data_IF_044764217002
#
_entry.id   IF_044764217002
#
_cell.length_a   1.000
_cell.length_b   1.000
_cell.length_c   1.000
_cell.angle_alpha   90.00
_cell.angle_beta   90.00
_cell.angle_gamma   90.00
#
_symmetry.space_group_name_H-M   'P 1'
#
loop_
_entity.id
_entity.type
_entity.pdbx_description
1 polymer ?
#
# COMPACT_ATOMS: atom_id res chain seq x y z
N UNK A 1 17.96 -23.78 -2.74
CA UNK A 1 17.32 -22.99 -2.96
C UNK A 1 17.81 -22.82 -4.67
N UNK A 2 17.15 -22.74 -6.06
CA UNK A 2 18.24 -22.17 -7.10
C UNK A 2 18.70 -20.56 -7.16
N UNK A 3 19.68 -20.49 -7.41
CA UNK A 3 20.38 -19.12 -7.74
C UNK A 3 19.42 -18.44 -8.25
N UNK A 4 18.49 -17.56 -7.81
CA UNK A 4 17.90 -16.94 -9.01
C UNK A 4 18.09 -15.28 -8.71
N UNK A 5 17.62 -14.47 -9.63
CA UNK A 5 18.03 -13.37 -10.06
C UNK A 5 17.35 -12.90 -8.57
N UNK A 6 18.11 -11.21 -8.17
CA UNK A 6 17.16 -10.42 -7.61
C UNK A 6 15.66 -10.20 -7.46
N UNK A 7 15.49 -9.78 -9.03
CA UNK A 7 14.22 -9.54 -9.19
C UNK A 7 12.97 -9.99 -9.12
N UNK A 8 13.22 -11.71 -9.06
CA UNK A 8 12.48 -12.78 -9.24
C UNK A 8 12.44 -13.27 -7.23
N UNK A 9 13.19 -13.63 -6.39
CA UNK A 9 13.68 -12.96 -5.71
C UNK A 9 12.06 -12.42 -4.51
N UNK A 10 12.11 -11.45 -5.52
CA UNK A 10 11.48 -9.90 -4.79
C UNK A 10 10.01 -10.14 -5.20
N UNK A 11 9.88 -10.57 -6.11
CA UNK A 11 8.53 -11.02 -7.16
C UNK A 11 7.49 -12.11 -6.27
N UNK A 12 8.81 -13.51 -5.82
CA UNK A 12 7.98 -14.42 -4.97
C UNK A 12 7.80 -13.61 -3.72
N UNK A 13 8.89 -13.16 -3.13
CA UNK A 13 8.04 -12.71 -1.93
C UNK A 13 6.76 -11.68 -1.72
N UNK A 14 6.64 -10.64 -2.76
CA UNK A 14 5.72 -10.08 -2.86
C UNK A 14 4.53 -10.91 -3.04
N UNK A 15 4.23 -12.22 -3.50
CA UNK A 15 3.33 -12.97 -4.09
C UNK A 15 2.68 -13.60 -2.91
N UNK A 16 3.49 -14.15 -2.17
CA UNK A 16 3.49 -15.27 -0.74
C UNK A 16 2.15 -13.80 0.08
N UNK A 17 3.08 -12.66 -0.07
CA UNK A 17 2.70 -11.31 1.24
C UNK A 17 1.12 -11.44 0.90
N UNK A 18 1.09 -10.90 -0.70
CA UNK A 18 -0.11 -10.81 -1.63
C UNK A 18 -1.28 -11.83 -1.12
N UNK A 19 -0.76 -12.96 -1.41
CA UNK A 19 -1.78 -14.19 -1.02
C UNK A 19 -2.35 -14.44 0.34
N UNK A 20 -1.63 -14.22 0.82
CA UNK A 20 -2.02 -14.07 3.09
C UNK A 20 -2.60 -13.39 3.04
N UNK A 21 -2.54 -12.02 2.64
CA UNK A 21 -3.10 -10.64 2.89
C UNK A 21 -4.81 -10.51 2.11
N UNK A 22 -4.52 -11.03 0.59
CA UNK A 22 -5.98 -11.50 0.17
C UNK A 22 -6.70 -12.16 1.03
N UNK A 23 -6.79 -13.20 1.25
CA UNK A 23 -7.87 -14.25 2.16
C UNK A 23 -8.51 -13.48 2.90
N UNK A 24 -7.30 -12.56 3.40
CA UNK A 24 -8.23 -12.02 4.96
C UNK A 24 -9.12 -10.66 4.43
N UNK A 25 -8.91 -10.17 3.46
CA UNK A 25 -9.30 -9.31 2.83
C UNK A 25 -10.85 -9.93 2.20
N UNK A 26 -10.36 -10.54 1.53
CA UNK A 26 -11.89 -11.03 1.02
C UNK A 26 -13.15 -11.89 2.03
N UNK A 27 -12.24 -11.90 3.09
CA UNK A 27 -13.27 -12.05 4.55
C UNK A 27 -14.03 -10.73 4.81
N UNK A 28 -13.81 -10.22 4.69
CA UNK A 28 -14.00 -8.55 5.28
C UNK A 28 -14.55 -7.29 3.51
N UNK A 29 -14.78 -8.37 2.91
CA UNK A 29 -14.96 -7.43 1.57
C UNK A 29 -14.67 -6.52 0.69
N UNK A 30 -13.12 -6.55 1.03
CA UNK A 30 -12.18 -5.88 0.83
C UNK A 30 -10.91 -5.94 -0.20
N UNK A 31 -10.89 -5.32 -1.45
CA UNK A 31 -9.67 -5.48 -2.27
C UNK A 31 -7.88 -5.25 -1.84
N UNK A 32 -7.41 -5.89 -1.98
CA UNK A 32 -5.86 -5.10 -2.02
C UNK A 32 -5.44 -3.33 -2.04
N UNK A 33 -5.83 -3.11 -3.24
CA UNK A 33 -5.98 -2.28 -3.66
C UNK A 33 -6.80 -0.84 -2.58
N UNK A 34 -8.06 -1.41 -2.27
CA UNK A 34 -8.89 -0.83 -0.95
C UNK A 34 -8.44 -0.55 -0.23
N UNK A 35 -7.81 -1.75 0.87
CA UNK A 35 -6.91 -1.88 1.61
C UNK A 35 -5.59 -0.79 1.58
N UNK A 36 -4.94 -0.58 0.78
CA UNK A 36 -4.10 0.55 0.45
C UNK A 36 -4.41 1.40 0.52
N UNK A 37 -5.73 1.64 0.16
CA UNK A 37 -6.07 3.36 0.53
C UNK A 37 -6.86 3.69 1.75
N UNK A 38 -6.97 2.43 2.48
CA UNK A 38 -7.63 2.47 3.84
C UNK A 38 -6.05 2.41 4.34
N UNK A 39 -5.28 2.16 4.37
CA UNK A 39 -3.80 2.27 5.24
C UNK A 39 -3.31 4.17 5.20
N UNK A 40 -3.13 3.90 3.83
CA UNK A 40 -2.84 5.62 3.50
C UNK A 40 -3.82 6.41 4.77
N UNK A 41 -4.87 6.62 4.35
CA UNK A 41 -6.03 7.48 4.94
C UNK A 41 -5.34 7.48 6.86
N UNK A 42 -5.36 6.02 7.25
CA UNK A 42 -5.04 6.12 8.31
C UNK A 42 -3.74 6.75 8.81
N UNK A 43 -2.77 6.25 8.05
CA UNK A 43 -1.59 7.36 8.49
C UNK A 43 -1.51 9.36 7.92
N UNK A 44 -2.44 9.23 7.86
CA UNK A 44 -2.75 10.65 7.60
C UNK A 44 -4.04 11.25 7.85
N UNK A 45 -4.24 10.35 9.26
CA UNK A 45 -5.47 10.37 10.55
C UNK A 45 -5.02 12.30 10.63
N UNK A 46 -6.18 13.13 10.84
CA UNK A 46 -6.32 14.62 10.96
C UNK A 46 -5.19 15.95 10.13
N UNK A 47 -4.77 15.19 8.94
CA UNK A 47 -4.09 15.89 8.15
C UNK A 47 -5.24 15.91 6.25
N UNK A 48 -5.02 17.06 6.02
CA UNK A 48 -5.71 17.01 4.70
C UNK A 48 -5.55 16.30 3.69
N UNK A 49 -6.77 15.84 2.93
CA UNK A 49 -6.37 14.50 2.13
C UNK A 49 -7.05 14.26 1.31
N UNK A 50 -6.56 14.73 0.23
CA UNK A 50 -7.17 14.64 -1.09
C UNK A 50 -6.91 13.43 -2.19
N UNK A 51 -7.89 13.74 -3.10
CA UNK A 51 -8.28 12.20 -4.31
C UNK A 51 -6.25 12.56 -4.63
N UNK A 52 -6.25 14.10 -5.29
CA UNK A 52 -4.86 13.95 -6.17
C UNK A 52 -3.30 13.55 -4.82
N UNK A 53 -3.57 13.64 -4.10
CA UNK A 53 -2.43 12.74 -2.72
C UNK A 53 -2.71 11.55 -3.18
N UNK A 54 -3.87 10.77 -2.91
CA UNK A 54 -4.26 9.38 -2.97
C UNK A 54 -3.59 8.72 -4.79
N UNK A 55 -3.75 9.71 -5.65
CA UNK A 55 -3.05 9.39 -7.04
C UNK A 55 -1.75 9.01 -6.80
N UNK A 56 -1.47 10.48 -6.29
CA UNK A 56 0.46 10.52 -6.41
C UNK A 56 1.25 9.48 -5.51
N UNK A 57 0.31 9.09 -4.47
CA UNK A 57 1.27 8.31 -3.51
C UNK A 57 0.59 6.43 -4.12
N UNK A 58 -0.48 6.45 -4.89
CA UNK A 58 -0.94 5.18 -5.79
C UNK A 58 -0.29 4.89 -6.70
N UNK A 59 0.14 5.71 -7.04
CA UNK A 59 0.79 6.26 -8.88
C UNK A 59 -0.40 5.56 -9.95
N UNK A 60 -1.22 5.82 -9.89
CA UNK A 60 -2.40 5.29 -10.36
C UNK A 60 -3.33 6.84 -10.98
N UNK A 61 -4.31 6.06 -11.80
CA UNK A 61 -4.89 7.48 -12.86
C UNK A 61 -6.17 7.79 -11.81
N UNK A 62 -6.33 9.20 -12.25
CA UNK A 62 -7.44 9.38 -11.93
C UNK A 62 -8.51 8.80 -11.69
N UNK A 63 -9.23 8.43 -12.82
CA UNK A 63 -10.19 6.93 -12.85
C UNK A 63 -10.20 5.54 -11.75
N UNK A 64 -9.18 5.39 -12.03
CA UNK A 64 -8.96 4.21 -11.27
C UNK A 64 -8.95 4.78 -9.43
N UNK A 65 -8.18 5.79 -9.48
CA UNK A 65 -8.32 6.28 -7.99
C UNK A 65 -10.04 6.25 -7.53
N UNK A 66 -10.46 7.33 -8.02
CA UNK A 66 -12.09 7.91 -8.16
C UNK A 66 -12.63 6.58 -7.52
N UNK A 67 -12.47 5.87 -8.91
CA UNK A 67 -13.12 4.01 -8.66
C UNK A 67 -12.91 3.10 -7.53
N UNK A 68 -11.77 3.29 -6.98
CA UNK A 68 -11.32 2.74 -5.67
C UNK A 68 -12.26 3.40 -4.25
N UNK A 69 -12.00 4.59 -4.40
CA UNK A 69 -13.12 5.57 -3.00
C UNK A 69 -14.47 5.41 -3.21
N UNK A 70 -14.35 5.97 -4.26
CA UNK A 70 -16.32 5.26 -4.60
C UNK A 70 -16.88 4.04 -3.96
N UNK A 71 -16.21 3.00 -4.04
CA UNK A 71 -16.43 2.11 -3.81
C UNK A 71 -16.13 1.81 -2.47
N UNK A 72 -15.32 2.68 -1.85
CA UNK A 72 -15.37 2.11 -0.40
C UNK A 72 -15.96 3.30 0.39
N UNK A 73 -16.49 4.33 -0.32
CA UNK A 73 -17.48 4.80 0.02
C UNK A 73 -18.84 4.10 0.14
N UNK A 74 -19.36 3.70 -1.11
CA UNK A 74 -20.39 2.69 -1.08
C UNK A 74 -20.33 1.31 0.20
N UNK A 75 -19.17 1.39 0.62
CA UNK A 75 -18.86 0.47 1.42
C UNK A 75 -19.09 0.98 3.33
N UNK A 76 -19.00 2.02 3.39
CA UNK A 76 -19.28 2.86 4.38
C UNK A 76 -17.92 2.79 5.25
N UNK A 77 -16.38 2.57 4.62
CA UNK A 77 -15.41 2.99 4.91
C UNK A 77 -14.41 4.23 4.48
N UNK A 78 -15.28 5.25 4.20
CA UNK A 78 -14.80 6.58 3.24
C UNK A 78 -15.86 7.54 3.30
N UNK A 79 -15.67 8.29 3.85
CA UNK A 79 -15.99 9.91 3.49
C UNK A 79 -15.42 10.50 2.61
N UNK A 80 -16.51 11.16 1.87
CA UNK A 80 -15.96 11.87 0.46
C UNK A 80 -16.77 13.34 0.83
N UNK A 81 -15.79 14.53 1.14
CA UNK A 81 -16.79 15.46 1.78
C UNK A 81 -15.89 16.91 0.83
N UNK A 82 -16.83 17.72 0.02
CA UNK A 82 -16.29 19.01 -0.68
C UNK A 82 -15.28 19.67 0.36
N UNK A 83 -14.51 20.28 0.03
CA UNK A 83 -13.25 21.09 0.78
C UNK A 83 -13.76 22.30 1.04
N UNK A 84 -13.55 22.94 2.32
CA UNK A 84 -14.31 24.47 2.44
C UNK A 84 -13.61 25.69 1.67
N UNK A 85 -12.07 24.95 1.38
CA UNK A 85 -10.89 25.54 0.95
C UNK A 85 -11.01 25.86 -0.38
N UNK A 86 -11.76 24.68 -1.23
CA UNK A 86 -11.26 24.50 -2.28
C UNK A 86 -12.68 23.66 -2.87
N UNK A 87 -13.64 24.23 -3.30
CA UNK A 87 -14.79 23.35 -3.62
C UNK A 87 -14.46 22.31 -5.07
N UNK A 88 -13.16 22.47 -5.82
CA UNK A 88 -13.02 21.61 -6.43
C UNK A 88 -12.29 20.22 -5.54
N UNK A 89 -12.03 20.39 -5.14
CA UNK A 89 -11.27 19.53 -4.06
C UNK A 89 -12.00 18.78 -3.32
N UNK A 90 -11.92 17.06 -3.17
CA UNK A 90 -13.05 16.40 -1.56
C UNK A 90 -12.01 16.36 -1.06
N UNK A 91 -11.91 16.25 0.31
CA UNK A 91 -11.20 15.21 1.35
C UNK A 91 -11.52 14.17 1.83
N UNK A 92 -10.80 13.52 1.99
CA UNK A 92 -10.77 12.07 2.50
C UNK A 92 -10.93 11.76 3.70
N UNK A 93 -11.78 10.84 4.62
CA UNK A 93 -11.68 10.54 5.58
C UNK A 93 -12.18 9.35 6.32
N UNK A 94 -11.31 8.64 6.85
CA UNK A 94 -11.73 7.06 7.34
C UNK A 94 -13.29 7.59 8.56
N UNK A 95 -14.21 6.48 8.06
CA UNK A 95 -15.35 6.21 9.17
C UNK A 95 -15.02 5.07 10.42
N UNK A 96 -15.89 5.69 11.42
CA UNK A 96 -15.57 5.02 12.40
C UNK A 96 -15.26 3.07 12.13
N UNK A 97 -16.70 2.82 11.30
CA UNK A 97 -16.28 1.30 10.73
C UNK A 97 -15.08 1.06 10.15
N UNK A 98 -14.52 1.56 9.65
CA UNK A 98 -13.01 1.43 8.90
C UNK A 98 -11.87 1.53 9.85
N UNK A 99 -12.35 1.42 11.38
CA UNK A 99 -11.35 1.33 12.81
C UNK A 99 -11.12 -0.11 13.21
N UNK A 100 -12.19 -1.16 12.88
CA UNK A 100 -12.09 -2.77 13.31
C UNK A 100 -10.85 -3.36 12.04
N UNK A 101 -11.67 -3.08 11.01
CA UNK A 101 -11.20 -3.62 9.43
C UNK A 101 -9.33 -2.83 9.71
N UNK A 102 -9.20 -1.92 9.84
CA UNK A 102 -8.12 -1.15 9.82
C UNK A 102 -7.22 -2.08 11.13
N UNK A 103 -7.79 -1.96 12.29
CA UNK A 103 -6.43 -2.99 13.01
C UNK A 103 -6.19 -5.04 12.26
N UNK A 104 -7.30 -5.01 11.57
CA UNK A 104 -7.17 -7.01 11.21
C UNK A 104 -5.95 -6.43 10.38
N UNK A 105 -6.10 -5.74 9.65
CA UNK A 105 -5.16 -5.53 8.55
C UNK A 105 -3.86 -5.04 9.13
N UNK A 106 -3.80 -3.72 9.89
CA UNK A 106 -2.33 -3.68 10.74
C UNK A 106 -1.68 -4.82 11.44
N UNK A 107 -2.61 -6.00 12.13
CA UNK A 107 -1.91 -6.84 12.74
C UNK A 107 -1.65 -7.97 11.78
N UNK A 108 -2.35 -8.24 10.66
CA UNK A 108 -1.92 -8.74 9.43
C UNK A 108 -0.53 -8.33 9.11
N UNK A 109 -0.22 -6.95 8.82
CA UNK A 109 1.02 -6.60 8.19
C UNK A 109 1.87 -6.77 9.35
N UNK A 110 2.16 -6.88 10.42
CA UNK A 110 3.24 -7.12 11.63
C UNK A 110 3.33 -8.47 11.42
N UNK A 111 2.45 -9.89 11.32
CA UNK A 111 2.22 -11.04 11.61
C UNK A 111 3.82 -11.58 10.03
N UNK A 112 3.37 -10.46 9.26
CA UNK A 112 3.96 -10.31 7.85
C UNK A 112 4.96 -10.21 7.98
N UNK A 113 5.66 -8.89 8.26
CA UNK A 113 6.59 -8.86 8.61
C UNK A 113 7.65 -9.20 9.90
N UNK A 114 7.00 -9.83 10.84
CA UNK A 114 8.12 -10.73 11.70
C UNK A 114 8.23 -12.20 11.01
N UNK A 115 7.59 -12.91 10.44
CA UNK A 115 7.48 -14.12 9.29
C UNK A 115 8.73 -13.69 7.92
N UNK A 116 8.42 -12.38 7.56
CA UNK A 116 9.51 -12.35 6.65
C UNK A 116 10.51 -12.00 6.87
N UNK A 117 11.09 -11.83 8.54
CA UNK A 117 12.57 -11.98 9.16
C UNK A 117 12.70 -13.02 9.94
N UNK A 118 11.98 -13.64 10.16
CA UNK A 118 12.44 -14.96 10.73
C UNK A 118 13.40 -15.78 10.96
N UNK A 119 14.05 -15.04 11.84
CA UNK A 119 15.82 -15.98 12.16
C UNK A 119 16.70 -15.05 11.60
N UNK A 120 15.91 -13.91 11.41
CA UNK A 120 17.32 -12.81 11.25
C UNK A 120 17.97 -12.21 12.53
N UNK A 121 19.01 -11.77 12.41
CA UNK A 121 19.74 -11.04 13.76
C UNK A 121 19.07 -9.62 13.58
N UNK A 122 19.03 -8.72 14.91
CA UNK A 122 18.85 -7.53 14.18
C UNK A 122 19.74 -6.77 13.11
N UNK A 123 20.89 -7.00 13.16
CA UNK A 123 21.52 -6.48 11.92
C UNK A 123 21.43 -6.54 10.61
N UNK A 124 21.32 -8.02 10.84
CA UNK A 124 20.18 -8.16 8.93
C UNK A 124 19.28 -8.03 8.61
N UNK A 125 18.61 -7.74 9.64
CA UNK A 125 16.70 -6.61 9.48
C UNK A 125 17.18 -5.48 8.93
N UNK A 126 17.99 -5.05 9.68
CA UNK A 126 18.59 -3.12 9.34
C UNK A 126 19.32 -3.26 8.40
N UNK A 127 20.57 -4.07 7.73
CA UNK A 127 20.87 -4.23 6.71
C UNK A 127 19.98 -4.50 5.35
N UNK A 128 18.94 -5.51 5.15
CA UNK A 128 17.72 -6.11 4.10
C UNK A 128 16.82 -4.59 4.19
N UNK A 129 16.48 -4.40 5.15
CA UNK A 129 15.75 -2.82 5.17
C UNK A 129 16.60 -1.77 4.29
N UNK A 130 18.19 -1.46 4.71
CA UNK A 130 18.70 -0.21 4.10
C UNK A 130 18.91 -0.93 2.72
N UNK A 131 18.95 -2.07 1.95
CA UNK A 131 19.08 -2.67 0.72
C UNK A 131 17.94 -2.37 -0.22
N UNK A 132 16.63 -2.68 0.67
CA UNK A 132 15.48 -3.07 -0.09
C UNK A 132 15.20 -1.17 -0.29
N UNK A 133 15.17 -0.53 0.84
CA UNK A 133 15.46 1.16 0.35
C UNK A 133 16.19 1.49 -0.67
N UNK A 134 17.41 1.29 -0.84
CA UNK A 134 18.35 1.48 -2.16
C UNK A 134 18.23 0.77 -3.51
N UNK A 135 17.80 -0.21 -3.35
CA UNK A 135 17.07 -0.98 -4.25
C UNK A 135 15.66 -0.11 -5.09
N UNK A 136 14.83 0.18 -4.14
CA UNK A 136 13.71 1.06 -4.41
C UNK A 136 13.93 2.32 -5.33
N UNK A 137 15.24 3.04 -4.71
CA UNK A 137 15.16 4.34 -5.37
C UNK A 137 15.93 3.92 -6.66
N UNK A 138 16.85 3.12 -6.56
CA UNK A 138 17.50 2.75 -7.61
C UNK A 138 16.41 2.46 -9.11
N UNK A 139 15.28 1.57 -8.80
CA UNK A 139 14.34 1.62 -9.80
C UNK A 139 13.19 3.09 -10.16
N UNK A 140 13.35 3.40 -9.07
CA UNK A 140 12.52 4.83 -9.59
C UNK A 140 13.14 5.25 -10.23
N UNK A 141 14.30 5.56 -10.76
CA UNK A 141 15.23 6.16 -12.13
C UNK A 141 14.79 5.75 -13.11
N UNK A 142 14.84 6.56 -14.30
CA UNK A 142 14.40 6.23 -15.00
C UNK A 142 15.18 5.16 -16.07
N UNK A 143 15.42 4.02 -16.43
CA UNK A 143 16.21 3.09 -16.79
C UNK A 143 17.57 3.62 -18.21
N UNK A 144 18.62 3.46 -17.74
CA UNK A 144 19.44 3.53 -19.14
C UNK A 144 19.00 3.35 -20.29
N UNK A 145 19.50 3.82 -21.62
CA UNK A 145 19.00 3.49 -23.05
C UNK A 145 20.04 2.17 -22.93
N UNK A 146 19.07 1.03 -23.74
CA UNK A 146 19.60 0.21 -23.44
C UNK A 146 21.01 0.35 -25.10
N UNK A 147 21.80 0.13 -24.66
CA UNK A 147 23.09 -0.06 -25.58
C UNK A 147 22.69 -1.18 -26.69
N UNK A 148 22.11 -0.81 -27.43
CA UNK A 148 22.05 -1.77 -28.59
C UNK A 148 23.49 -1.63 -29.67
N UNK A 149 24.10 -2.68 -28.78
CA UNK A 149 25.49 -3.11 -29.59
C UNK A 149 25.39 -3.92 -31.11
#
# INVERSE_FOLDING_TARGET
MPDYPLGVLIKHIQIQIGKSLNHRLEQMNITGSQAHVLVFLMNRTGQRTTLRDLEEHLQQSHVTVTGLVQRLVQKGFVEAQVDGRDRRCRLLTLTPKATGTLEVIHAHLQCTEEQLVQGFTPEERELLQQLLRKAAQNMAAPLPPTRNG
#
